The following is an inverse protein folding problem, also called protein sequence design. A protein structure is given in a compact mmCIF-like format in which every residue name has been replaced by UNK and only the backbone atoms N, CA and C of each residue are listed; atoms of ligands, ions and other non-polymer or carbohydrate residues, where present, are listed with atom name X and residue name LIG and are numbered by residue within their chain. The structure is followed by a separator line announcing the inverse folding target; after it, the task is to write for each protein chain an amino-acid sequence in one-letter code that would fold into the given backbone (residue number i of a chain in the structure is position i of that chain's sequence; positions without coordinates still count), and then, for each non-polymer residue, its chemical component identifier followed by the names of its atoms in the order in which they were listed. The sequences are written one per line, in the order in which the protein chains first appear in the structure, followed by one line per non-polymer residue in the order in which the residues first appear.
data_IF_427476496283
#
_entry.id   IF_427476496283
#
_cell.length_a   1.000
_cell.length_b   1.000
_cell.length_c   1.000
_cell.angle_alpha   90.00
_cell.angle_beta   90.00
_cell.angle_gamma   90.00
#
_symmetry.space_group_name_H-M   'P 1'
#
loop_
_entity.id
_entity.type
_entity.pdbx_description
1 polymer ?
#
# COMPACT_ATOMS: atom_id res chain seq x y z
N UNK A 1 -3.14 -19.75 -12.57
CA UNK A 1 -3.12 -20.47 -11.56
C UNK A 1 -4.57 -20.77 -10.56
N UNK A 2 -4.71 -19.75 -9.76
CA UNK A 2 -6.08 -19.51 -8.70
C UNK A 2 -6.88 -20.39 -9.35
N UNK A 3 -7.75 -19.23 -10.57
CA UNK A 3 -8.59 -19.75 -11.64
C UNK A 3 -8.78 -21.11 -12.03
N UNK A 4 -7.65 -21.14 -12.49
CA UNK A 4 -7.60 -22.60 -13.65
C UNK A 4 -6.67 -23.96 -13.32
N UNK A 5 -6.46 -23.62 -11.69
CA UNK A 5 -5.65 -24.88 -10.91
C UNK A 5 -3.82 -25.62 -12.11
N UNK A 6 -3.71 -24.72 -12.91
CA UNK A 6 -2.86 -24.35 -13.76
C UNK A 6 -1.90 -23.16 -14.00
N UNK A 7 -0.96 -23.25 -14.57
CA UNK A 7 0.17 -21.73 -14.93
C UNK A 7 -0.36 -21.37 -16.09
N UNK A 8 -0.32 -20.33 -16.75
CA UNK A 8 -0.98 -19.48 -17.92
C UNK A 8 -0.10 -20.25 -19.02
N UNK A 9 0.96 -20.36 -18.97
CA UNK A 9 2.44 -20.97 -19.77
C UNK A 9 3.05 -22.30 -19.85
N UNK A 10 2.20 -23.26 -20.11
CA UNK A 10 2.93 -24.79 -19.92
C UNK A 10 2.77 -25.26 -21.54
N UNK A 11 4.34 -25.82 -21.93
CA UNK A 11 4.77 -26.78 -23.02
C UNK A 11 5.54 -27.67 -22.86
N UNK A 12 5.35 -28.53 -23.52
CA UNK A 12 6.75 -30.04 -23.74
C UNK A 12 7.89 -29.18 -23.53
N UNK A 13 8.22 -28.28 -24.35
CA UNK A 13 9.34 -28.20 -24.37
C UNK A 13 9.63 -26.51 -23.28
N UNK A 14 10.94 -26.43 -23.08
CA UNK A 14 10.93 -25.11 -22.19
C UNK A 14 11.53 -23.94 -23.02
N UNK A 15 11.42 -23.94 -24.57
CA UNK A 15 11.68 -23.30 -25.74
C UNK A 15 10.62 -23.08 -26.20
N UNK A 16 9.62 -23.51 -25.82
CA UNK A 16 8.24 -23.41 -26.45
C UNK A 16 7.42 -22.75 -25.09
N UNK A 17 7.31 -22.90 -24.09
CA UNK A 17 7.01 -22.00 -23.09
C UNK A 17 7.83 -20.61 -23.09
N UNK A 18 9.33 -20.75 -23.67
CA UNK A 18 9.39 -19.20 -23.27
C UNK A 18 9.12 -18.15 -24.33
N UNK A 19 8.95 -18.97 -25.46
CA UNK A 19 8.28 -18.35 -26.97
C UNK A 19 6.65 -17.54 -26.10
N UNK A 20 6.15 -19.14 -25.70
CA UNK A 20 4.95 -18.63 -24.91
C UNK A 20 4.76 -17.57 -24.27
N UNK A 21 5.34 -17.46 -23.65
CA UNK A 21 5.61 -16.16 -21.93
C UNK A 21 6.18 -14.61 -22.79
N UNK A 22 7.23 -14.81 -24.09
CA UNK A 22 7.69 -13.51 -24.99
C UNK A 22 6.40 -12.86 -25.54
N UNK A 23 6.06 -13.58 -25.97
CA UNK A 23 4.39 -13.58 -26.98
C UNK A 23 3.25 -13.32 -26.02
N UNK A 24 3.41 -13.37 -25.11
CA UNK A 24 2.19 -13.46 -23.63
C UNK A 24 0.96 -14.21 -23.81
N UNK A 25 0.83 -15.36 -24.82
CA UNK A 25 0.10 -15.82 -25.42
C UNK A 25 -0.56 -16.88 -24.04
N UNK A 26 -1.82 -16.52 -23.90
CA UNK A 26 -2.61 -18.00 -23.19
C UNK A 26 -3.94 -17.94 -23.89
N UNK A 27 -4.58 -18.78 -23.00
CA UNK A 27 -5.72 -19.06 -22.84
C UNK A 27 -7.07 -19.05 -21.56
N UNK A 28 -8.06 -18.63 -21.83
CA UNK A 28 -8.47 -18.44 -20.29
C UNK A 28 -9.63 -19.62 -20.93
N UNK A 29 -10.00 -20.40 -19.91
CA UNK A 29 -11.48 -21.27 -19.87
C UNK A 29 -12.70 -20.39 -19.79
N UNK A 30 -13.95 -21.01 -20.87
CA UNK A 30 -14.89 -20.45 -20.35
C UNK A 30 -15.46 -20.13 -18.84
N UNK A 31 -15.45 -21.13 -17.90
CA UNK A 31 -15.80 -20.85 -16.84
C UNK A 31 -15.74 -19.51 -16.29
N UNK A 32 -14.43 -18.89 -16.39
CA UNK A 32 -14.11 -17.74 -15.56
C UNK A 32 -14.93 -16.25 -16.71
N UNK A 33 -14.93 -15.87 -15.02
CA UNK A 33 -16.72 -15.00 -15.31
C UNK A 33 -15.53 -14.00 -16.40
N UNK A 34 -15.95 -12.90 -16.84
CA UNK A 34 -15.44 -11.77 -17.91
C UNK A 34 -14.38 -10.59 -17.17
N UNK A 35 -15.07 -10.64 -15.59
CA UNK A 35 -14.26 -9.48 -14.97
C UNK A 35 -13.22 -10.01 -14.62
N UNK A 36 -12.92 -11.70 -14.02
CA UNK A 36 -11.79 -12.15 -14.29
C UNK A 36 -11.07 -11.81 -14.83
N UNK A 37 -11.17 -12.49 -16.21
CA UNK A 37 -10.50 -12.52 -17.44
C UNK A 37 -9.79 -10.91 -17.66
N UNK A 38 -11.01 -10.09 -17.65
CA UNK A 38 -10.26 -8.77 -17.89
C UNK A 38 -9.16 -8.56 -17.26
N UNK A 39 -9.34 -8.37 -15.98
CA UNK A 39 -8.09 -8.14 -14.71
C UNK A 39 -6.83 -9.17 -15.52
N UNK A 40 -7.14 -10.08 -15.56
CA UNK A 40 -5.77 -11.23 -15.95
C UNK A 40 -5.04 -10.28 -17.35
N UNK A 41 -5.77 -9.95 -17.93
CA UNK A 41 -5.43 -9.75 -19.65
C UNK A 41 -4.85 -8.24 -19.06
N UNK A 42 -5.22 -7.51 -18.46
CA UNK A 42 -4.69 -6.12 -17.63
C UNK A 42 -3.31 -6.06 -17.34
N UNK A 43 -3.26 -7.35 -16.47
CA UNK A 43 -1.84 -7.51 -15.73
C UNK A 43 -0.86 -8.55 -16.48
N UNK A 44 -1.15 -9.55 -17.38
CA UNK A 44 -0.26 -10.16 -18.60
C UNK A 44 -0.28 -9.33 -19.54
N UNK A 45 0.27 -8.54 -19.92
CA UNK A 45 0.52 -7.58 -20.80
C UNK A 45 1.99 -7.68 -21.15
N UNK A 46 2.80 -8.01 -22.88
CA UNK A 46 3.33 -8.29 -22.86
C UNK A 46 4.79 -7.22 -22.98
N UNK A 47 4.18 -5.58 -22.80
CA UNK A 47 5.12 -4.49 -22.39
C UNK A 47 4.18 -3.94 -21.02
N UNK A 48 5.49 -4.17 -19.82
CA UNK A 48 5.74 -3.95 -18.94
C UNK A 48 5.04 -2.70 -18.24
N UNK A 49 5.22 -1.24 -19.81
CA UNK A 49 4.20 0.04 -19.16
C UNK A 49 2.65 -0.41 -19.80
N UNK A 50 2.41 -1.06 -20.15
CA UNK A 50 1.02 -1.27 -20.49
C UNK A 50 -0.11 -2.44 -19.12
N UNK A 51 0.78 -2.48 -18.60
CA UNK A 51 0.17 -3.31 -17.27
C UNK A 51 -0.61 -2.07 -16.18
N UNK A 52 -1.78 -2.93 -15.51
CA UNK A 52 -1.97 -1.92 -14.72
C UNK A 52 -1.47 -1.68 -13.24
N UNK A 53 -1.38 -0.79 -12.79
CA UNK A 53 -0.73 -0.15 -11.48
C UNK A 53 -1.83 -0.90 -10.44
N UNK A 54 -0.77 -0.40 -9.37
CA UNK A 54 -1.72 -1.56 -8.26
C UNK A 54 -3.05 -0.70 -7.65
N UNK A 55 -3.48 0.43 -8.09
CA UNK A 55 -4.92 1.43 -7.63
C UNK A 55 -5.60 0.80 -8.73
N UNK A 56 -5.10 0.57 -9.69
CA UNK A 56 -6.12 0.06 -10.64
C UNK A 56 -6.57 -1.37 -10.29
N UNK A 57 -5.39 -2.37 -10.01
CA UNK A 57 -5.96 -3.41 -9.75
C UNK A 57 -7.04 -3.86 -8.52
N UNK A 58 -6.46 -3.24 -7.37
CA UNK A 58 -7.21 -2.63 -6.37
C UNK A 58 -8.67 -2.39 -6.78
N UNK A 59 -8.82 -1.21 -7.34
CA UNK A 59 -10.44 -0.99 -7.40
C UNK A 59 -10.75 -1.52 -8.44
N UNK A 60 -10.55 -2.63 -8.88
CA UNK A 60 -10.76 -3.55 -10.41
C UNK A 60 -12.15 -4.00 -10.29
N UNK A 61 -13.41 -3.86 -10.28
CA UNK A 61 -14.61 -4.76 -10.59
C UNK A 61 -14.94 -6.50 -10.10
N UNK A 62 -13.89 -6.73 -10.54
CA UNK A 62 -13.28 -8.07 -10.09
C UNK A 62 -13.50 -8.22 -8.63
N UNK A 63 -12.84 -7.26 -7.84
CA UNK A 63 -12.38 -7.38 -6.34
C UNK A 63 -13.23 -6.35 -5.63
N UNK A 64 -14.13 -5.25 -6.52
CA UNK A 64 -15.33 -4.82 -6.13
C UNK A 64 -15.88 -5.64 -5.21
N UNK A 65 -16.73 -5.54 -3.83
CA UNK A 65 -17.44 -6.24 -3.21
C UNK A 65 -16.99 -7.29 -2.30
N UNK A 66 -15.65 -7.76 -2.38
CA UNK A 66 -14.77 -8.40 -1.65
C UNK A 66 -14.12 -7.10 -0.23
N UNK A 67 -15.24 -7.21 0.92
CA UNK A 67 -15.29 -6.53 1.66
C UNK A 67 -13.78 -6.74 2.55
N UNK A 68 -12.76 -5.62 2.38
CA UNK A 68 -11.78 -5.78 2.95
C UNK A 68 -11.71 -6.37 4.19
N UNK A 69 -11.28 -7.33 4.79
CA UNK A 69 -11.29 -7.67 6.00
C UNK A 69 -10.58 -6.53 6.89
N UNK A 70 -11.02 -6.31 8.05
CA UNK A 70 -10.53 -5.04 8.92
C UNK A 70 -9.76 -4.86 8.91
N UNK A 71 -8.69 -6.06 8.89
CA UNK A 71 -7.23 -5.82 8.99
C UNK A 71 -6.84 -5.27 7.72
N UNK A 72 -7.34 -5.26 6.73
CA UNK A 72 -6.89 -4.67 5.08
C UNK A 72 -7.00 -3.01 5.36
N UNK A 73 -7.81 -2.46 6.41
CA UNK A 73 -7.62 -0.66 6.45
C UNK A 73 -6.78 -0.36 7.25
N UNK A 74 -5.99 -1.83 8.18
CA UNK A 74 -5.08 -1.06 9.48
C UNK A 74 -3.71 -1.35 8.80
N UNK A 75 -3.64 -1.50 7.21
CA UNK A 75 -2.29 -2.11 6.67
C UNK A 75 -1.71 -1.67 5.85
N UNK A 76 -2.24 0.15 5.45
CA UNK A 76 -1.63 0.78 4.39
C UNK A 76 -0.51 1.52 4.80
N UNK A 77 0.66 1.15 4.55
CA UNK A 77 1.87 1.79 4.82
C UNK A 77 1.82 3.02 5.06
N UNK A 78 2.15 3.65 6.60
CA UNK A 78 2.06 5.14 7.05
C UNK A 78 3.26 5.79 5.81
N UNK A 79 3.98 5.34 5.30
CA UNK A 79 4.96 5.67 4.15
C UNK A 79 4.48 6.40 3.02
N UNK A 80 3.24 6.08 2.47
CA UNK A 80 2.42 6.13 1.42
C UNK A 80 1.53 7.42 1.81
N UNK A 81 1.48 8.25 2.97
CA UNK A 81 0.24 9.23 3.22
C UNK A 81 1.04 10.13 4.63
N UNK A 82 2.11 9.82 5.07
CA UNK A 82 2.39 10.34 6.16
C UNK A 82 4.07 11.06 5.58
N UNK A 83 4.46 12.14 5.96
CA UNK A 83 5.85 12.58 5.53
C UNK A 83 6.96 12.23 6.90
N UNK A 84 7.63 12.55 6.72
CA UNK A 84 9.17 12.37 7.53
C UNK A 84 9.41 13.84 7.69
N UNK A 85 9.99 14.45 8.78
CA UNK A 85 10.68 15.80 9.06
C UNK A 85 12.28 15.23 8.83
N UNK A 86 13.13 16.60 8.45
CA UNK A 86 14.61 16.41 7.75
C UNK A 86 15.08 15.77 8.54
N UNK A 87 15.47 15.99 10.03
CA UNK A 87 15.85 14.95 11.32
C UNK A 87 15.49 14.17 11.50
N UNK A 88 14.12 13.50 10.99
CA UNK A 88 13.78 11.98 11.31
C UNK A 88 14.80 10.90 10.08
N UNK A 89 14.12 12.11 8.89
CA UNK A 89 15.38 11.50 7.77
C UNK A 89 16.76 11.11 7.97
N UNK A 90 17.54 12.15 8.25
CA UNK A 90 19.02 12.43 8.87
C UNK A 90 19.60 11.50 9.62
N UNK A 91 18.06 11.05 10.90
CA UNK A 91 18.36 10.02 11.93
C UNK A 91 18.52 8.85 11.25
N UNK A 92 17.42 8.46 10.31
CA UNK A 92 17.36 6.83 9.49
C UNK A 92 18.51 6.85 8.65
N UNK A 93 19.44 7.74 7.85
CA UNK A 93 20.32 8.05 7.09
C UNK A 93 21.52 7.04 8.08
N UNK A 94 21.62 8.12 9.15
CA UNK A 94 22.73 7.73 10.22
C UNK A 94 22.47 6.41 10.84
N UNK A 95 21.35 6.03 10.87
CA UNK A 95 21.24 4.32 11.79
C UNK A 95 21.38 3.35 10.65
N UNK A 96 21.33 3.75 9.10
CA UNK A 96 21.56 2.61 8.13
C UNK A 96 23.11 2.80 8.27
N UNK A 97 23.86 3.72 8.24
CA UNK A 97 25.27 3.87 7.70
C UNK A 97 25.99 3.11 9.30
N UNK A 98 25.41 3.43 10.14
CA UNK A 98 26.15 2.76 11.87
C UNK A 98 25.78 1.11 11.29
N UNK A 99 24.80 0.78 10.91
CA UNK A 99 24.78 -0.49 10.52
C UNK A 99 24.99 -1.32 9.18
N UNK A 100 26.23 -0.38 9.16
CA UNK A 100 26.94 -1.20 7.46
C UNK A 100 26.14 -1.23 6.69
N UNK A 101 24.76 -1.03 6.31
CA UNK A 101 23.88 -1.35 5.20
C UNK A 101 24.25 -1.03 3.90
N UNK A 102 24.54 0.32 4.14
CA UNK A 102 25.67 1.54 2.71
C UNK A 102 25.78 2.64 3.37
N UNK A 103 26.99 2.93 2.12
CA UNK A 103 27.57 4.32 2.40
C UNK A 103 26.76 5.76 2.32
N UNK A 104 27.29 6.84 3.13
CA UNK A 104 26.24 7.85 3.42
C UNK A 104 25.90 8.47 1.96
N UNK A 105 27.15 8.26 0.99
CA UNK A 105 27.06 9.42 -0.75
C UNK A 105 26.55 8.34 -1.11
N UNK A 106 26.44 6.84 -0.92
CA UNK A 106 25.12 6.09 -1.91
C UNK A 106 23.72 6.07 -1.20
N UNK A 107 23.97 6.54 -0.26
CA UNK A 107 22.15 6.60 -0.13
C UNK A 107 21.71 7.78 -0.04
N UNK A 108 22.45 8.91 -0.21
CA UNK A 108 22.35 10.37 -0.16
C UNK A 108 21.77 10.47 -1.88
N UNK A 109 22.77 10.28 -2.76
CA UNK A 109 23.11 9.91 -4.39
C UNK A 109 21.41 8.99 -4.64
N UNK A 110 21.32 8.32 -4.13
CA UNK A 110 20.34 6.91 -4.24
C UNK A 110 19.00 7.82 -3.86
N UNK A 111 18.82 8.67 -2.93
CA UNK A 111 17.59 9.44 -2.56
C UNK A 111 17.40 10.82 -3.34
N UNK A 112 18.38 11.67 -3.82
CA UNK A 112 18.41 12.64 -4.97
C UNK A 112 17.93 12.06 -6.03
N UNK A 113 18.65 10.89 -6.82
CA UNK A 113 18.08 10.26 -7.77
C UNK A 113 17.05 9.93 -7.49
N UNK A 114 16.13 9.24 -6.92
CA UNK A 114 15.22 8.52 -6.40
C UNK A 114 13.47 10.32 -6.77
N UNK A 115 14.00 10.96 -6.04
CA UNK A 115 13.57 12.71 -6.98
C UNK A 115 13.61 13.17 -8.47
N UNK A 116 14.98 12.58 -8.83
CA UNK A 116 15.25 13.43 -10.14
C UNK A 116 15.26 12.00 -11.32
N UNK A 117 14.89 10.87 -11.18
CA UNK A 117 14.76 9.91 -12.25
C UNK A 117 13.81 9.07 -11.89
N UNK A 118 12.69 8.51 -12.98
CA UNK A 118 11.94 7.11 -13.21
C UNK A 118 13.22 5.86 -13.21
N UNK A 119 14.22 6.20 -13.49
CA UNK A 119 15.02 5.14 -14.73
C UNK A 119 15.79 4.40 -13.25
N UNK A 120 16.29 4.64 -12.39
CA UNK A 120 17.48 3.45 -11.61
C UNK A 120 16.90 2.31 -10.97
N UNK A 121 16.84 1.20 -11.21
CA UNK A 121 16.11 0.00 -10.19
C UNK A 121 15.71 0.31 -8.71
N UNK A 122 14.37 0.97 -8.76
CA UNK A 122 13.91 1.92 -7.56
C UNK A 122 13.43 1.04 -5.93
N UNK A 123 13.82 -0.50 -6.15
CA UNK A 123 13.59 -1.54 -5.20
C UNK A 123 14.57 -2.13 -5.54
N UNK A 124 15.37 -1.45 -4.28
CA UNK A 124 16.46 -1.99 -3.70
C UNK A 124 16.50 -2.37 -1.82
N UNK A 125 17.74 -3.17 -1.57
CA UNK A 125 17.67 -3.43 0.00
C UNK A 125 17.72 -1.64 0.69
N UNK A 126 18.47 -1.04 0.22
CA UNK A 126 19.13 0.27 0.62
C UNK A 126 16.93 1.06 0.57
N UNK A 127 16.65 1.52 -0.57
CA UNK A 127 15.53 1.65 -0.54
C UNK A 127 14.45 1.42 0.76
N UNK A 128 14.61 -0.06 0.50
CA UNK A 128 13.50 -1.10 1.65
C UNK A 128 14.00 -0.89 2.77
N UNK A 129 15.32 -0.99 3.23
CA UNK A 129 15.32 -0.63 4.88
C UNK A 129 14.80 0.67 5.02
N UNK A 130 15.28 1.84 4.09
CA UNK A 130 14.75 2.97 4.57
C UNK A 130 13.57 3.13 5.08
N UNK A 131 12.86 2.86 3.83
CA UNK A 131 10.81 2.96 3.93
C UNK A 131 10.76 1.95 5.12
N UNK A 132 11.22 0.69 5.41
CA UNK A 132 10.75 -0.02 6.58
C UNK A 132 10.97 0.84 7.98
N UNK A 133 12.48 1.30 8.10
CA UNK A 133 12.62 2.50 9.12
C UNK A 133 11.89 3.13 9.19
N UNK A 134 11.44 4.63 8.13
CA UNK A 134 10.48 5.41 7.85
C UNK A 134 9.21 4.80 8.72
N UNK A 135 8.86 3.58 8.14
CA UNK A 135 7.49 3.40 8.67
C UNK A 135 7.39 3.26 10.02
N UNK A 136 8.48 2.41 10.88
CA UNK A 136 8.50 2.16 11.93
C UNK A 136 9.06 4.05 12.76
N UNK A 137 9.00 4.13 12.50
CA UNK A 137 9.03 5.70 13.11
C UNK A 137 7.62 6.66 13.35
N UNK A 138 7.32 6.28 11.78
CA UNK A 138 5.80 6.68 11.86
C UNK A 138 4.30 6.46 12.75
N UNK A 139 4.56 4.98 12.94
CA UNK A 139 4.10 4.03 13.99
C UNK A 139 3.99 4.26 15.20
N UNK A 140 5.23 4.51 15.47
CA UNK A 140 5.43 5.03 17.43
C UNK A 140 5.21 6.31 17.43
N UNK A 141 5.26 7.05 16.26
CA UNK A 141 4.52 8.77 16.35
C UNK A 141 3.51 8.43 16.17
N UNK A 142 2.36 7.81 15.87
CA UNK A 142 0.92 7.72 15.81
C UNK A 142 0.59 7.09 17.30
N UNK A 143 1.25 5.97 17.64
CA UNK A 143 0.83 5.61 19.00
C UNK A 143 0.94 6.44 19.96
N UNK A 144 2.12 7.32 20.20
CA UNK A 144 2.44 8.37 21.03
C UNK A 144 1.02 9.70 21.22
N UNK A 145 1.16 9.86 19.96
CA UNK A 145 -0.43 10.34 20.08
C UNK A 145 -1.62 10.24 20.23
N UNK A 146 -1.37 8.84 20.08
CA UNK A 146 -3.26 8.10 20.20
C UNK A 146 -2.86 8.09 22.37
N UNK A 147 -1.90 7.42 22.71
CA UNK A 147 -1.55 7.77 23.66
C UNK A 147 -1.83 8.83 24.91
N UNK A 148 -1.15 9.89 24.24
CA UNK A 148 -0.92 11.20 24.57
C UNK A 148 -3.17 12.00 24.74
N UNK A 149 -3.78 11.50 23.91
CA UNK A 149 -5.08 11.83 23.68
C UNK A 149 -5.84 11.27 24.72
N UNK A 150 -5.75 9.92 24.82
CA UNK A 150 -6.37 8.68 25.72
C UNK A 150 -5.74 9.28 26.95
N UNK A 151 -4.74 9.31 27.24
CA UNK A 151 -4.11 9.97 28.74
C UNK A 151 -4.91 11.55 29.58
N UNK A 152 -5.34 12.18 28.37
CA UNK A 152 -6.05 13.82 28.77
C UNK A 152 -7.42 13.29 29.64
N UNK A 153 -7.29 13.45 30.95
CA UNK A 153 -8.74 13.70 31.59
C UNK A 153 -9.14 14.87 31.33
N UNK A 154 -9.82 15.43 29.92
CA UNK A 154 -10.75 16.47 29.74
C UNK A 154 -12.20 16.58 29.91
N UNK A 155 -12.62 16.84 31.49
CA UNK A 155 -14.25 17.16 31.34
C UNK A 155 -14.51 17.55 30.26
N UNK A 156 -15.41 16.48 29.56
CA UNK A 156 -16.32 17.49 28.91
C UNK A 156 -17.66 16.43 28.75
N UNK A 157 -17.96 17.60 29.29
CA UNK A 157 -19.97 17.44 29.71
C UNK A 157 -20.23 17.26 28.02
N UNK A 158 -20.09 15.79 27.77
CA UNK A 158 -20.19 15.72 26.32
C UNK A 158 -22.26 15.98 26.25
N UNK A 159 -22.82 17.04 25.42
CA UNK A 159 -23.72 17.43 25.30
C UNK A 159 -24.05 16.77 24.12
N UNK A 160 -24.91 15.77 24.12
CA UNK A 160 -25.32 15.20 22.93
C UNK A 160 -26.68 15.57 22.49
N UNK A 161 -26.15 16.48 21.56
CA UNK A 161 -27.49 17.16 20.57
C UNK A 161 -28.35 15.80 19.60
N UNK A 162 -29.23 15.42 19.82
CA UNK A 162 -29.70 14.63 18.91
C UNK A 162 -30.84 15.67 18.13
N UNK A 163 -30.58 15.92 16.86
CA UNK A 163 -31.04 16.19 16.21
C UNK A 163 -31.70 15.22 15.08
N UNK A 164 -33.18 14.82 15.52
CA UNK A 164 -34.31 14.02 15.13
C UNK A 164 -35.48 14.87 15.09
N UNK A 165 -35.67 15.11 13.55
CA UNK A 165 -37.16 15.56 13.46
C UNK A 165 -38.03 16.56 14.61
N UNK A 166 -37.65 17.74 14.20
CA UNK A 166 -38.81 19.24 14.80
C UNK A 166 -39.58 18.75 15.89
N UNK A 167 -39.20 19.08 17.34
CA UNK A 167 -39.93 20.41 18.28
C UNK A 167 -38.79 20.15 19.32
N UNK A 168 -38.36 21.64 19.69
CA UNK A 168 -37.51 21.67 20.98
C UNK A 168 -38.72 21.85 21.98
N UNK A 169 -37.84 20.94 23.00
CA UNK A 169 -39.03 21.39 24.39
C UNK A 169 -37.81 21.24 25.16
N UNK A 170 -37.65 22.27 26.06
CA UNK A 170 -36.99 22.22 27.06
C UNK A 170 -37.49 21.62 28.61
N UNK A 171 -36.74 20.66 29.10
CA UNK A 171 -37.41 20.52 30.22
C UNK A 171 -36.19 20.74 30.69
N UNK A 172 -36.13 21.58 32.08
CA UNK A 172 -35.34 21.31 33.28
C UNK A 172 -35.24 20.32 34.10
N UNK A 173 -34.74 19.26 34.92
CA UNK A 173 -34.67 19.09 35.99
C UNK A 173 -33.88 19.38 36.65
N UNK A 174 -33.86 20.08 37.89
CA UNK A 174 -32.83 19.96 39.14
C UNK A 174 -32.91 18.98 39.74
N UNK A 175 -32.17 18.13 40.16
CA UNK A 175 -31.27 17.47 41.17
C UNK A 175 -30.20 17.42 41.19
#
# INVERSE_FOLDING_TARGET
MLVCGQPPFQEANASETLTMIMDCKYTVPAHVSSACKDLIDRMLQRDPKRRASLEEIESHAWLQGVDPSPATKYNTPLVSHKNLSEEEHNSIIQRMVLGDIADREAIVDRFAAVDRALETNKYNHITATYYLLAERILREKQEKEVQTRSASPSNLKAHFRFECGGRLLLLSAHY
#
